data_IF_773720455546
#
_entry.id   IF_773720455546
#
_cell.length_a   1.000
_cell.length_b   1.000
_cell.length_c   1.000
_cell.angle_alpha   90.00
_cell.angle_beta   90.00
_cell.angle_gamma   90.00
#
_symmetry.space_group_name_H-M   'P 1'
#
loop_
_entity.id
_entity.type
_entity.pdbx_description
1 polymer ?
#
# COMPACT_ATOMS: atom_id res chain seq x y z
N UNK A 1 -5.43 13.98 -12.94
CA UNK A 1 -6.28 13.04 -11.67
C UNK A 1 -5.76 11.18 -12.12
N UNK A 2 -6.00 10.66 -11.76
CA UNK A 2 -5.50 9.45 -11.96
C UNK A 2 -6.97 8.57 -12.08
N UNK A 3 -7.05 7.59 -12.94
CA UNK A 3 -8.55 6.97 -13.51
C UNK A 3 -8.30 5.84 -12.20
N UNK A 4 -9.54 6.03 -11.90
CA UNK A 4 -10.13 5.42 -10.70
C UNK A 4 -10.78 3.25 -11.04
N UNK A 5 -10.47 2.14 -11.01
CA UNK A 5 -11.07 0.99 -10.71
C UNK A 5 -11.61 0.82 -9.54
N UNK A 6 -12.93 0.29 -9.34
CA UNK A 6 -13.37 -0.05 -8.18
C UNK A 6 -14.21 -1.24 -8.49
N UNK A 7 -13.82 -2.15 -7.51
CA UNK A 7 -14.10 -3.66 -7.39
C UNK A 7 -15.08 -3.91 -6.50
N UNK A 8 -14.69 -3.20 -5.16
CA UNK A 8 -15.75 -2.65 -3.92
C UNK A 8 -15.68 -1.50 -3.49
N UNK A 9 -16.72 -1.42 -2.47
CA UNK A 9 -16.64 -0.63 -1.39
C UNK A 9 -15.81 0.01 -0.46
N UNK A 10 -15.17 0.81 -0.19
CA UNK A 10 -14.20 1.14 0.97
C UNK A 10 -15.23 1.01 2.20
N UNK A 11 -14.15 0.17 3.04
CA UNK A 11 -14.65 0.02 4.60
C UNK A 11 -15.01 0.58 5.74
N UNK A 12 -14.22 1.88 5.39
CA UNK A 12 -14.56 3.21 6.32
C UNK A 12 -13.81 4.54 5.88
N UNK A 13 -13.82 4.63 6.61
CA UNK A 13 -13.88 6.40 6.01
C UNK A 13 -12.25 6.92 5.86
N UNK A 14 -11.24 6.39 6.46
CA UNK A 14 -10.27 6.34 6.23
C UNK A 14 -9.90 5.98 4.49
N UNK A 15 -10.34 4.69 4.25
CA UNK A 15 -9.75 4.46 2.79
C UNK A 15 -10.69 5.32 1.92
N UNK A 16 -12.00 5.68 2.15
CA UNK A 16 -12.41 6.36 1.73
C UNK A 16 -11.81 7.81 1.05
N UNK A 17 -11.04 8.23 2.23
CA UNK A 17 -10.45 9.84 1.94
C UNK A 17 -8.98 9.73 1.99
N UNK A 18 -8.27 8.22 1.58
CA UNK A 18 -7.23 7.82 0.50
C UNK A 18 -7.63 7.94 -0.47
N UNK A 19 -8.42 7.20 -1.08
CA UNK A 19 -8.54 6.89 -2.07
C UNK A 19 -9.03 8.13 -3.05
N UNK A 20 -9.64 8.78 -2.32
CA UNK A 20 -10.26 9.97 -3.20
C UNK A 20 -8.81 11.32 -2.88
N UNK A 21 -7.92 11.24 -2.15
CA UNK A 21 -7.10 12.18 -1.85
C UNK A 21 -5.83 11.74 -3.19
N UNK A 22 -5.15 10.25 -3.09
CA UNK A 22 -4.73 9.65 -4.33
C UNK A 22 -5.52 10.07 -6.05
N UNK A 23 -6.58 9.52 -5.90
CA UNK A 23 -6.98 9.70 -7.05
C UNK A 23 -6.88 11.10 -7.60
N UNK A 24 -6.84 12.31 -6.75
CA UNK A 24 -6.98 13.62 -7.47
C UNK A 24 -5.86 14.29 -7.56
N UNK A 25 -4.79 14.06 -6.94
CA UNK A 25 -3.37 13.97 -6.41
C UNK A 25 -2.29 13.31 -7.49
N UNK A 26 -2.73 11.60 -7.53
CA UNK A 26 -1.52 11.09 -8.71
C UNK A 26 -1.84 11.56 -10.27
N UNK A 27 -0.70 11.34 -10.86
CA UNK A 27 -0.60 11.76 -12.17
C UNK A 27 -1.81 10.86 -13.00
N UNK A 28 -2.02 11.80 -14.06
CA UNK A 28 -2.88 11.35 -14.81
C UNK A 28 -2.80 10.06 -15.50
N UNK A 29 -1.88 9.45 -15.85
CA UNK A 29 -1.54 8.46 -16.71
C UNK A 29 -1.45 7.50 -15.18
N UNK A 30 -1.62 7.51 -13.91
CA UNK A 30 -1.99 6.40 -13.02
C UNK A 30 -3.16 5.83 -13.27
N UNK A 31 -2.93 4.68 -12.35
CA UNK A 31 -3.91 3.81 -12.48
C UNK A 31 -4.62 3.71 -10.70
N UNK A 32 -5.68 4.08 -10.35
CA UNK A 32 -5.86 3.28 -8.74
C UNK A 32 -6.98 2.64 -8.34
N UNK A 33 -6.46 1.33 -8.01
CA UNK A 33 -7.99 0.13 -8.02
C UNK A 33 -7.83 -0.51 -6.82
N UNK A 34 -9.10 -0.38 -6.12
CA UNK A 34 -9.38 -0.10 -5.07
C UNK A 34 -10.35 -1.39 -4.46
N UNK A 35 -10.32 -1.83 -3.05
CA UNK A 35 -10.76 -2.53 -2.69
C UNK A 35 -11.55 -4.13 -3.66
N UNK A 36 -10.19 -4.89 -3.35
CA UNK A 36 -10.53 -5.84 -4.36
C UNK A 36 -9.45 -7.54 -3.52
N UNK A 37 -10.29 -8.65 -3.82
CA UNK A 37 -9.77 -9.57 -3.02
C UNK A 37 -8.41 -10.64 -4.38
N UNK A 38 -7.73 -11.04 -3.39
CA UNK A 38 -6.98 -12.45 -4.55
C UNK A 38 -7.11 -13.63 -3.72
N UNK A 39 -7.45 -14.59 -4.22
CA UNK A 39 -7.22 -15.87 -3.31
C UNK A 39 -6.03 -16.88 -3.81
N UNK A 40 -5.89 -17.77 -2.98
CA UNK A 40 -4.30 -18.59 -3.08
C UNK A 40 -4.27 -20.00 -3.56
N UNK A 41 -5.81 -20.25 -3.79
CA UNK A 41 -6.56 -21.80 -3.67
C UNK A 41 -6.66 -22.27 -2.47
N UNK A 42 -6.29 -21.86 -1.21
CA UNK A 42 -6.56 -22.47 -0.17
C UNK A 42 -6.97 -21.01 1.09
N UNK A 43 -7.73 -21.39 1.77
CA UNK A 43 -8.27 -20.14 3.16
C UNK A 43 -9.18 -19.55 2.52
N UNK A 44 -8.86 -18.46 3.34
CA UNK A 44 -9.92 -16.95 2.84
C UNK A 44 -9.03 -16.35 1.98
N UNK A 45 -9.92 -15.28 1.23
CA UNK A 45 -9.64 -14.61 0.13
C UNK A 45 -8.41 -13.55 0.86
N UNK A 46 -7.87 -12.80 0.00
CA UNK A 46 -6.98 -11.69 0.90
C UNK A 46 -7.49 -10.57 0.25
N UNK A 47 -7.58 -9.43 1.32
CA UNK A 47 -8.61 -8.04 0.89
C UNK A 47 -7.31 -7.37 0.85
N UNK A 48 -7.50 -6.45 -0.64
CA UNK A 48 -6.43 -5.30 -0.83
C UNK A 48 -7.57 -3.93 -0.65
N UNK A 49 -6.58 -2.78 -0.23
CA UNK A 49 -7.33 -1.66 0.39
C UNK A 49 -7.07 -0.93 -1.11
N UNK A 50 -5.88 -0.79 -1.67
CA UNK A 50 -5.52 -0.28 -3.02
C UNK A 50 -4.45 -0.15 -3.25
N UNK A 51 -4.18 -0.63 -4.71
CA UNK A 51 -3.17 -1.34 -5.67
C UNK A 51 -3.27 0.16 -6.52
N UNK A 52 -2.41 0.87 -6.63
CA UNK A 52 -1.40 1.99 -7.63
C UNK A 52 -0.49 1.60 -8.63
N UNK A 53 -0.95 1.77 -9.90
CA UNK A 53 -0.63 1.52 -11.31
C UNK A 53 0.63 2.62 -11.57
N UNK A 54 1.66 2.57 -11.44
CA UNK A 54 2.43 3.66 -12.07
C UNK A 54 3.68 3.54 -13.19
N UNK A 55 4.40 4.96 -13.21
CA UNK A 55 5.52 4.16 -14.22
C UNK A 55 6.52 3.57 -14.14
N UNK A 56 6.87 3.69 -12.73
CA UNK A 56 7.75 2.26 -12.20
C UNK A 56 7.70 1.43 -11.39
N UNK A 57 6.60 1.04 -10.68
CA UNK A 57 6.21 0.03 -10.30
C UNK A 57 4.55 0.02 -9.85
N UNK A 58 4.05 -1.28 -9.30
CA UNK A 58 2.33 -1.04 -8.71
C UNK A 58 2.71 -1.26 -7.39
N UNK A 59 2.54 -0.23 -6.56
CA UNK A 59 2.27 -0.07 -5.50
C UNK A 59 0.70 -0.80 -4.84
N UNK A 60 1.23 -1.57 -3.86
CA UNK A 60 0.35 -2.33 -3.21
C UNK A 60 -0.34 -1.18 -1.66
N UNK A 61 -1.05 -0.43 -1.16
CA UNK A 61 -0.90 0.48 -0.30
C UNK A 61 -2.09 -0.46 0.75
N UNK A 62 -1.58 -0.56 2.11
CA UNK A 62 -2.27 -0.83 3.38
C UNK A 62 -2.90 0.56 3.68
N UNK A 63 -4.11 0.84 3.59
CA UNK A 63 -4.72 2.09 4.94
C UNK A 63 -4.68 1.89 6.21
N UNK A 64 -4.37 2.70 7.15
CA UNK A 64 -4.50 2.25 8.12
C UNK A 64 -5.22 3.92 8.69
N UNK A 65 -5.90 4.07 9.95
CA UNK A 65 -6.57 5.22 10.15
C UNK A 65 -6.10 5.71 11.77
N UNK A 66 -4.74 4.74 11.91
CA UNK A 66 -4.26 4.83 13.51
C UNK A 66 -4.44 6.17 14.11
N UNK A 67 -4.45 6.17 15.32
CA UNK A 67 -4.28 7.65 15.99
C UNK A 67 -3.06 7.25 17.50
N UNK A 68 -2.53 9.10 17.18
CA UNK A 68 -1.41 8.83 18.42
C UNK A 68 0.15 8.55 18.22
N UNK A 69 0.61 7.57 19.39
CA UNK A 69 2.00 7.53 18.97
C UNK A 69 1.91 6.19 19.06
N UNK A 70 2.99 5.56 17.83
CA UNK A 70 2.98 4.07 18.14
C UNK A 70 4.38 3.53 18.41
N UNK A 71 5.01 2.57 18.72
CA UNK A 71 5.94 2.19 18.79
C UNK A 71 6.34 0.69 18.76
N UNK A 72 7.52 0.28 18.32
CA UNK A 72 7.80 -1.07 18.05
C UNK A 72 8.61 -1.51 17.01
N UNK A 73 8.03 -2.80 16.73
CA UNK A 73 9.53 -3.18 15.59
C UNK A 73 8.57 -3.80 14.49
N UNK A 74 9.57 -5.08 13.94
CA UNK A 74 8.70 -6.11 12.51
C UNK A 74 7.52 -6.82 13.38
N UNK A 75 7.50 -7.22 14.07
CA UNK A 75 6.33 -8.31 14.45
C UNK A 75 5.28 -7.59 15.46
N UNK A 76 5.69 -6.69 16.33
CA UNK A 76 4.63 -6.35 17.50
C UNK A 76 4.35 -4.29 17.03
N UNK A 77 3.53 -3.81 17.36
CA UNK A 77 3.37 -2.21 17.52
C UNK A 77 2.55 -2.01 18.70
N UNK A 78 3.08 -1.16 19.32
CA UNK A 78 2.39 -0.94 21.00
C UNK A 78 1.81 0.89 20.17
N UNK A 79 0.22 0.66 21.21
CA UNK A 79 0.00 2.17 20.55
C UNK A 79 0.09 2.89 22.23
N UNK A 80 -0.40 4.30 21.93
CA UNK A 80 -0.29 4.99 22.93
C UNK A 80 -1.41 4.35 24.59
N UNK A 81 -2.11 4.21 24.68
CA UNK A 81 -3.51 3.32 25.25
C UNK A 81 -2.73 1.71 25.79
N UNK A 82 -1.76 1.20 25.07
CA UNK A 82 -1.00 0.09 25.77
C UNK A 82 -1.57 -1.58 25.02
N UNK A 83 -2.28 -1.04 23.96
CA UNK A 83 -2.85 -2.12 23.29
C UNK A 83 -1.80 -2.41 22.20
N UNK A 84 -1.82 -3.51 21.99
CA UNK A 84 -0.74 -4.59 21.37
C UNK A 84 -0.99 -5.25 20.35
N UNK A 85 -0.55 -4.67 19.41
CA UNK A 85 -1.09 -5.84 18.03
C UNK A 85 -0.05 -6.16 17.14
N UNK A 86 -0.35 -6.89 16.16
CA UNK A 86 1.22 -7.37 15.16
C UNK A 86 1.63 -5.97 14.36
N UNK A 87 2.52 -6.11 13.48
CA UNK A 87 3.03 -4.88 12.97
C UNK A 87 2.37 -5.02 11.36
N UNK A 88 1.16 -4.35 10.95
CA UNK A 88 0.95 -4.61 9.66
C UNK A 88 2.03 -4.82 8.31
N UNK A 89 3.45 -4.47 8.59
CA UNK A 89 4.27 -4.73 7.66
C UNK A 89 4.43 -6.50 7.02
N UNK A 90 4.49 -7.08 7.80
CA UNK A 90 4.81 -8.46 7.61
C UNK A 90 3.61 -9.35 6.13
N UNK A 91 2.17 -9.00 6.83
CA UNK A 91 1.03 -8.70 6.40
C UNK A 91 0.88 -8.24 4.46
N UNK A 92 1.19 -6.83 5.59
CA UNK A 92 1.47 -6.37 3.73
C UNK A 92 2.26 -6.39 2.27
N UNK A 93 3.81 -7.18 3.37
CA UNK A 93 4.49 -7.44 2.27
C UNK A 93 4.32 -8.76 1.33
N UNK A 94 3.80 -9.80 2.33
CA UNK A 94 3.01 -11.25 1.88
C UNK A 94 2.63 -10.49 0.55
N UNK A 95 1.34 -9.86 0.80
CA UNK A 95 0.12 -9.58 -0.13
C UNK A 95 0.48 -8.96 -1.23
N UNK A 96 1.23 -8.18 -1.28
CA UNK A 96 2.73 -7.60 -2.20
C UNK A 96 2.84 -8.48 -3.24
N UNK A 97 4.20 -9.78 -2.48
CA UNK A 97 4.70 -11.07 -3.33
C UNK A 97 2.95 -11.68 -3.76
N UNK A 98 1.89 -11.92 -3.18
CA UNK A 98 0.75 -12.27 -3.75
C UNK A 98 0.62 -12.12 -5.05
N UNK A 99 0.23 -10.56 -4.81
CA UNK A 99 -0.35 -9.79 -6.20
C UNK A 99 0.57 -9.95 -7.65
N UNK A 100 1.81 -10.09 -6.81
CA UNK A 100 3.19 -10.06 -7.78
C UNK A 100 3.12 -11.15 -8.74
N UNK A 101 2.73 -12.39 -8.15
CA UNK A 101 2.39 -13.82 -8.74
C UNK A 101 1.15 -13.76 -9.54
N UNK A 102 0.08 -13.30 -8.91
CA UNK A 102 -0.84 -12.82 -9.84
C UNK A 102 -0.97 -12.49 -10.98
N UNK A 103 0.07 -11.70 -11.11
CA UNK A 103 0.38 -10.70 -12.26
C UNK A 103 1.16 -11.38 -13.29
N UNK A 104 2.05 -11.93 -12.86
CA UNK A 104 3.19 -13.25 -13.53
C UNK A 104 1.87 -14.07 -14.13
N UNK A 105 1.03 -14.61 -13.38
CA UNK A 105 0.35 -15.79 -14.21
C UNK A 105 -0.95 -15.63 -15.00
N UNK A 106 -1.45 -13.93 -14.85
CA UNK A 106 -2.22 -13.38 -15.71
C UNK A 106 -1.48 -12.96 -17.20
N UNK A 107 0.07 -12.76 -17.29
CA UNK A 107 0.66 -12.53 -18.35
C UNK A 107 2.48 -12.53 -18.15
N UNK A 108 2.84 -13.54 -18.86
CA UNK A 108 4.20 -13.52 -19.01
C UNK A 108 5.15 -11.82 -18.64
N UNK A 109 4.36 -11.21 -19.44
CA UNK A 109 5.27 -9.71 -19.60
C UNK A 109 5.53 -8.96 -18.19
N UNK A 110 4.42 -9.45 -17.35
CA UNK A 110 4.02 -9.00 -16.43
C UNK A 110 5.04 -9.20 -15.04
N UNK A 111 5.39 -10.81 -15.03
CA UNK A 111 6.81 -10.82 -14.47
C UNK A 111 7.92 -10.24 -14.02
N UNK A 112 8.20 -9.16 -14.76
CA UNK A 112 8.67 -7.74 -14.83
C UNK A 112 8.36 -6.63 -13.91
N UNK A 113 7.11 -6.58 -13.44
CA UNK A 113 6.80 -5.70 -12.97
C UNK A 113 6.52 -6.24 -11.77
N UNK A 114 7.51 -4.78 -10.96
CA UNK A 114 7.69 -4.24 -9.72
C UNK A 114 6.54 -4.33 -8.43
N UNK A 115 6.27 -5.03 -7.42
CA UNK A 115 4.85 -4.83 -6.31
C UNK A 115 5.97 -4.13 -5.19
N UNK A 116 5.85 -2.88 -4.89
CA UNK A 116 5.82 -3.05 -3.69
C UNK A 116 5.03 -2.60 -3.16
N UNK A 117 5.36 -1.94 -1.46
CA UNK A 117 4.44 -2.02 0.13
C UNK A 117 4.46 -0.85 0.52
N UNK A 118 3.66 -0.32 0.83
CA UNK A 118 3.06 1.40 1.38
C UNK A 118 2.36 1.07 2.35
N UNK A 119 2.37 1.27 3.81
CA UNK A 119 1.62 1.53 4.92
C UNK A 119 1.34 3.03 4.78
N UNK A 120 0.02 3.52 4.30
CA UNK A 120 -0.52 4.69 4.28
C UNK A 120 -1.54 5.08 5.87
N UNK A 121 -0.89 6.43 6.59
CA UNK A 121 -1.63 6.86 7.80
C UNK A 121 -2.46 8.11 6.74
N UNK A 122 -3.53 7.92 7.51
CA UNK A 122 -4.62 8.73 7.08
C UNK A 122 -4.78 9.93 7.93
N UNK A 123 -4.52 9.56 9.22
CA UNK A 123 -4.56 10.75 10.45
C UNK A 123 -3.03 11.62 10.07
N UNK A 124 -2.99 12.51 9.95
CA UNK A 124 -1.59 13.27 10.24
C UNK A 124 -0.82 14.04 11.14
N UNK A 125 -1.78 13.44 12.55
CA UNK A 125 -0.81 13.88 13.68
C UNK A 125 -0.70 12.29 14.48
N UNK A 126 -0.74 11.38 13.47
CA UNK A 126 -0.05 9.96 13.97
C UNK A 126 1.24 9.61 13.67
N UNK A 127 2.11 9.32 15.11
CA UNK A 127 3.58 9.30 14.70
C UNK A 127 4.10 7.56 14.91
N UNK A 128 5.11 7.30 14.08
CA UNK A 128 5.03 5.74 14.13
C UNK A 128 6.88 5.82 14.68
N UNK A 129 7.10 5.27 15.80
CA UNK A 129 8.81 5.36 15.89
C UNK A 129 9.08 3.81 16.75
N UNK A 130 9.13 3.03 15.10
CA UNK A 130 9.57 1.53 15.18
C UNK A 130 10.82 1.42 14.72
N UNK A 131 12.16 0.53 14.83
CA UNK A 131 13.12 0.38 14.38
C UNK A 131 13.48 -0.28 13.26
N UNK A 132 13.32 -0.52 12.43
CA UNK A 132 13.00 -1.02 11.17
C UNK A 132 13.52 -0.59 9.97
N UNK A 133 14.27 -1.06 8.95
CA UNK A 133 14.83 -0.38 7.94
C UNK A 133 13.61 -0.49 6.73
N UNK A 134 12.38 -1.02 7.46
CA UNK A 134 11.25 -1.03 6.86
C UNK A 134 10.12 0.11 7.02
N UNK A 135 10.71 1.06 8.23
CA UNK A 135 9.56 2.34 8.66
C UNK A 135 9.71 3.20 7.23
N UNK A 136 10.57 2.69 6.21
CA UNK A 136 10.78 3.95 4.95
C UNK A 136 9.15 3.56 4.15
N UNK A 137 8.76 2.55 4.55
CA UNK A 137 7.34 1.93 4.08
C UNK A 137 6.53 2.44 4.30
N UNK A 138 6.33 3.21 5.49
CA UNK A 138 5.23 3.84 6.36
C UNK A 138 5.43 5.54 5.54
N UNK A 139 4.60 6.08 5.63
CA UNK A 139 3.89 7.22 4.61
C UNK A 139 2.85 8.08 5.14
N UNK A 140 2.80 9.60 5.39
CA UNK A 140 0.96 10.28 5.97
C UNK A 140 0.56 10.11 4.63
N UNK A 141 -0.53 10.49 4.51
CA UNK A 141 -1.43 10.44 3.21
C UNK A 141 -0.93 11.95 2.59
N UNK A 142 -0.73 12.91 3.19
CA UNK A 142 -0.29 14.48 2.58
C UNK A 142 1.16 14.08 1.42
N UNK A 143 1.87 13.52 2.00
CA UNK A 143 3.08 12.71 1.38
C UNK A 143 2.84 11.83 0.26
N UNK A 144 1.80 11.04 0.51
CA UNK A 144 1.75 9.85 -0.32
C UNK A 144 1.54 10.44 -1.93
N UNK A 145 1.30 10.92 -2.54
CA UNK A 145 0.94 11.51 -3.95
C UNK A 145 2.58 11.09 -4.52
N UNK A 146 3.73 12.44 -3.62
CA UNK A 146 4.66 12.63 -4.42
C UNK A 146 6.06 11.30 -4.21
N UNK A 147 5.92 10.84 -3.27
CA UNK A 147 5.94 9.44 -2.61
C UNK A 147 6.23 8.17 -3.45
N UNK A 148 4.56 8.05 -3.61
CA UNK A 148 4.21 6.94 -4.99
C UNK A 148 4.62 7.23 -6.54
N UNK A 149 5.26 8.72 -6.48
CA UNK A 149 5.34 9.05 -7.88
C UNK A 149 6.95 9.20 -8.18
N UNK A 150 7.63 9.19 -7.15
CA UNK A 150 9.05 9.38 -7.43
C UNK A 150 9.94 8.06 -7.37
N UNK A 151 10.39 8.12 -8.77
CA UNK A 151 11.30 6.73 -8.94
C UNK A 151 12.47 6.81 -8.01
N UNK A 152 13.28 7.46 -6.95
CA UNK A 152 13.52 7.15 -6.15
C UNK A 152 13.02 6.41 -5.29
N UNK A 153 12.09 6.39 -4.70
CA UNK A 153 11.37 5.33 -3.85
C UNK A 153 11.54 4.01 -3.81
N UNK A 154 11.75 3.88 -5.82
CA UNK A 154 11.22 2.16 -6.03
C UNK A 154 12.42 1.41 -5.93
N UNK A 155 12.77 0.01 -5.61
CA UNK A 155 13.97 -0.45 -4.61
C UNK A 155 15.09 -0.95 -5.51
N UNK A 156 14.37 -0.84 -6.95
CA UNK A 156 15.04 -1.73 -8.05
C UNK A 156 14.95 -0.51 -9.16
N UNK A 157 15.94 -0.36 -9.73
CA UNK A 157 16.27 0.58 -11.20
C UNK A 157 15.46 0.33 -11.86
N UNK A 158 14.28 1.49 -12.19
CA UNK A 158 13.05 1.89 -12.78
C UNK A 158 13.49 0.99 -14.93
N UNK A 159 12.14 0.29 -14.75
CA UNK A 159 11.86 0.16 -16.43
C UNK A 159 10.84 -0.06 -16.56
N UNK A 160 10.60 0.38 -18.12
CA UNK A 160 9.44 0.54 -18.59
C UNK A 160 8.66 -0.68 -18.24
N UNK A 161 7.37 -0.20 -17.65
CA UNK A 161 6.27 -1.02 -16.62
C UNK A 161 5.09 -2.04 -18.01
N UNK A 162 4.99 -0.94 -18.98
CA UNK A 162 4.50 -0.74 -20.03
C UNK A 162 5.09 -0.73 -21.32
#
# INVERSE_FOLDING_TARGET
MARIYRFGQPENASESKAIRWLAERLPDSYLLVHNFELTTGHGMPYEYDIAVVGNFCVWHVEVKGYRGTIRGDMNQWVFDNGRVQPSPIPLANKKSKILASKLKKAAAKLGRVWVDTAILLTDDRTKVRVRDDQVTRIIHLEDAPDYLSDPKNVPVKPRDIL
#
